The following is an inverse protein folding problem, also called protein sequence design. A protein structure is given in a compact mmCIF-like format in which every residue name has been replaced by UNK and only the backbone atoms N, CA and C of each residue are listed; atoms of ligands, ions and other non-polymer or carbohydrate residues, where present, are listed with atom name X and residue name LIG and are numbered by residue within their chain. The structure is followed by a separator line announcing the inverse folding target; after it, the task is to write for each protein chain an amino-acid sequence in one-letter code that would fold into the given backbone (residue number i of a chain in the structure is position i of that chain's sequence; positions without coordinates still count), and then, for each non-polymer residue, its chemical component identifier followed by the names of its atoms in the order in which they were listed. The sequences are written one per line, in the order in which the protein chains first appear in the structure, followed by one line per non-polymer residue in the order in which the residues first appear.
data_IF_272127708694
#
_entry.id   IF_272127708694
#
_cell.length_a   1.000
_cell.length_b   1.000
_cell.length_c   1.000
_cell.angle_alpha   90.00
_cell.angle_beta   90.00
_cell.angle_gamma   90.00
#
_symmetry.space_group_name_H-M   'P 1'
#
loop_
_entity.id
_entity.type
_entity.pdbx_description
1 polymer ?
#
# COMPACT_ATOMS: atom_id res chain seq x y z
N UNK A 1 -12.61 -4.29 3.37
CA UNK A 1 -11.18 -3.58 3.56
C UNK A 1 -10.53 -4.00 2.42
N UNK A 2 -9.84 -2.89 1.32
CA UNK A 2 -9.29 -3.10 0.11
C UNK A 2 -8.24 -3.37 -0.36
N UNK A 3 -7.62 -4.25 -0.32
CA UNK A 3 -6.08 -4.57 -1.39
C UNK A 3 -5.54 -3.85 -1.85
N UNK A 4 -4.38 -2.64 -1.25
CA UNK A 4 -3.73 -1.91 -2.76
C UNK A 4 -2.16 -2.16 -2.69
N UNK A 5 -1.76 -2.15 -3.79
CA UNK A 5 -0.45 -2.53 -4.39
C UNK A 5 0.65 -1.56 -3.73
N UNK A 6 1.28 -1.81 -3.19
CA UNK A 6 2.53 -0.58 -2.74
C UNK A 6 3.38 0.07 -4.13
N UNK A 7 3.12 -0.03 -5.05
CA UNK A 7 3.47 0.17 -6.67
C UNK A 7 2.09 0.51 -7.47
N UNK A 8 2.11 1.65 -7.93
CA UNK A 8 0.73 2.28 -8.72
C UNK A 8 1.23 2.71 -9.98
N UNK A 9 0.53 2.64 -11.13
CA UNK A 9 0.71 2.98 -12.13
C UNK A 9 0.50 5.06 -12.51
N UNK A 10 1.70 5.33 -13.06
CA UNK A 10 1.45 6.88 -12.96
C UNK A 10 1.22 7.54 -14.13
N UNK A 11 -0.30 8.05 -13.74
CA UNK A 11 -1.15 8.37 -14.94
C UNK A 11 -0.92 9.73 -15.89
N UNK A 12 0.59 10.19 -14.99
CA UNK A 12 0.62 11.29 -16.13
C UNK A 12 2.16 10.88 -16.92
N UNK A 13 2.88 9.94 -16.81
CA UNK A 13 3.99 9.24 -17.68
C UNK A 13 3.09 9.17 -19.27
N UNK A 14 3.71 8.98 -20.04
CA UNK A 14 3.20 9.12 -21.33
C UNK A 14 3.73 7.66 -21.67
N UNK A 15 4.72 6.85 -20.89
CA UNK A 15 4.92 5.52 -21.28
C UNK A 15 4.37 4.86 -19.99
N UNK A 16 4.26 3.16 -19.77
CA UNK A 16 4.39 2.61 -19.40
C UNK A 16 5.37 3.18 -17.94
N UNK A 17 4.89 3.28 -16.64
CA UNK A 17 5.62 3.71 -15.48
C UNK A 17 5.07 3.30 -13.96
N UNK A 18 5.54 3.07 -13.12
CA UNK A 18 5.13 2.53 -11.77
C UNK A 18 5.51 3.61 -10.49
N UNK A 19 5.28 3.91 -9.89
CA UNK A 19 6.29 4.55 -8.56
C UNK A 19 5.50 4.39 -7.24
N UNK A 20 6.09 4.19 -6.26
CA UNK A 20 5.20 3.74 -4.94
C UNK A 20 4.35 4.69 -4.53
N UNK A 21 3.20 3.89 -3.81
CA UNK A 21 1.75 4.57 -3.13
C UNK A 21 1.87 5.87 -2.68
N UNK A 22 3.42 5.53 -1.46
CA UNK A 22 3.41 6.54 -0.64
C UNK A 22 3.46 7.49 -0.71
N UNK A 23 5.00 7.50 -2.35
CA UNK A 23 5.12 8.71 -2.82
C UNK A 23 4.07 9.84 -3.63
N UNK A 24 3.03 9.05 -3.97
CA UNK A 24 1.75 10.06 -4.32
C UNK A 24 0.85 10.52 -3.10
N UNK A 25 0.47 9.26 -1.79
CA UNK A 25 -0.20 9.63 -0.67
C UNK A 25 0.40 10.69 -0.12
N UNK A 26 1.89 10.94 0.35
CA UNK A 26 2.20 12.14 1.00
C UNK A 26 2.87 13.39 -0.07
N UNK A 27 2.76 13.58 -0.80
CA UNK A 27 2.83 14.16 -1.87
C UNK A 27 2.07 15.75 -1.46
N UNK A 28 3.27 16.80 -1.70
CA UNK A 28 2.77 18.28 -0.73
C UNK A 28 1.74 19.01 -2.04
N UNK A 29 1.98 18.26 -3.00
CA UNK A 29 0.91 19.15 -4.36
C UNK A 29 -0.48 18.53 -4.00
N UNK A 30 -0.89 17.74 -3.41
CA UNK A 30 -2.27 17.12 -3.23
C UNK A 30 -2.83 18.08 -2.11
N UNK A 31 -2.21 19.51 -1.85
CA UNK A 31 -2.41 20.16 -1.75
C UNK A 31 -2.39 21.64 -2.22
N UNK A 32 -3.42 22.38 -1.49
CA UNK A 32 -3.50 23.77 -2.24
C UNK A 32 -2.33 24.67 -1.94
N UNK A 33 -2.22 25.81 -2.64
CA UNK A 33 -0.75 26.48 -2.20
C UNK A 33 -0.64 27.51 -1.22
N UNK A 34 -2.21 27.85 -0.57
CA UNK A 34 -2.90 28.69 -0.40
C UNK A 34 -4.40 28.47 -0.33
N UNK A 35 -4.69 28.81 1.50
CA UNK A 35 -3.66 28.49 2.76
C UNK A 35 -2.45 27.52 2.84
N UNK A 36 -1.39 28.07 3.50
CA UNK A 36 -0.68 26.87 3.80
C UNK A 36 -1.03 25.84 4.36
N UNK A 37 -0.98 24.48 4.21
CA UNK A 37 -1.01 23.22 4.86
C UNK A 37 -1.05 23.07 6.31
N UNK A 38 -2.35 23.07 6.72
CA UNK A 38 -2.41 22.68 8.20
C UNK A 38 -3.23 21.33 8.06
N UNK A 39 -3.37 21.16 9.78
CA UNK A 39 -3.92 19.45 9.92
C UNK A 39 -5.50 19.98 10.10
N UNK A 40 -5.78 19.00 8.97
CA UNK A 40 -7.30 18.52 8.45
C UNK A 40 -7.53 17.52 9.34
N UNK A 41 -9.30 17.52 10.02
CA UNK A 41 -9.87 16.93 11.02
C UNK A 41 -11.24 16.74 10.61
N UNK A 42 -12.04 15.61 10.96
CA UNK A 42 -13.44 15.79 11.18
C UNK A 42 -14.10 14.67 10.77
N UNK A 43 -15.61 14.53 11.04
CA UNK A 43 -15.93 12.79 10.73
C UNK A 43 -16.20 13.04 9.00
N UNK A 44 -16.18 11.65 8.75
CA UNK A 44 -16.58 11.15 7.46
C UNK A 44 -17.82 11.44 7.00
N UNK A 45 -17.83 12.05 5.79
CA UNK A 45 -19.05 12.35 5.20
C UNK A 45 -19.15 11.43 3.72
N UNK A 46 -20.42 10.80 3.25
CA UNK A 46 -20.85 10.93 2.02
C UNK A 46 -20.09 10.93 0.74
N UNK A 47 -19.74 12.20 0.59
CA UNK A 47 -19.00 12.41 -0.09
C UNK A 47 -17.44 12.75 -0.51
N UNK A 48 -16.93 12.51 0.88
CA UNK A 48 -15.20 11.85 0.94
C UNK A 48 -15.65 10.28 1.04
N UNK A 49 -16.38 9.93 0.92
CA UNK A 49 -16.15 8.18 1.15
C UNK A 49 -16.29 7.75 -0.62
N UNK A 50 -17.72 8.48 -1.10
CA UNK A 50 -17.48 8.43 -3.00
C UNK A 50 -16.20 8.85 -3.29
N UNK A 51 -15.24 9.89 -2.79
CA UNK A 51 -14.32 10.54 -3.12
C UNK A 51 -12.94 9.32 -3.11
N UNK A 52 -12.96 8.91 -1.40
CA UNK A 52 -11.97 7.97 -1.52
C UNK A 52 -12.00 6.26 -2.35
N UNK A 53 -13.86 6.68 -2.65
CA UNK A 53 -13.82 4.41 -2.75
C UNK A 53 -13.35 5.27 -4.90
N UNK A 54 -13.70 6.21 -5.08
CA UNK A 54 -13.68 7.16 -6.50
C UNK A 54 -11.78 6.25 -6.89
N UNK A 55 -10.75 7.82 -5.80
CA UNK A 55 -9.38 7.34 -5.88
C UNK A 55 -8.95 5.65 -5.52
N UNK A 56 -9.57 4.64 -4.79
CA UNK A 56 -8.72 3.21 -4.80
C UNK A 56 -9.36 2.86 -6.07
N UNK A 57 -10.38 2.73 -6.46
CA UNK A 57 -10.93 2.25 -8.04
C UNK A 57 -10.07 2.64 -8.79
N UNK A 58 -9.69 4.33 -8.83
CA UNK A 58 -8.53 4.36 -10.00
C UNK A 58 -7.09 4.02 -9.80
N UNK A 59 -6.50 3.61 -8.52
CA UNK A 59 -5.10 3.19 -8.31
C UNK A 59 -5.69 1.56 -8.98
N UNK A 60 -6.40 1.24 -8.74
CA UNK A 60 -6.73 -0.35 -8.83
C UNK A 60 -7.12 -0.53 -10.92
N UNK A 61 -7.67 0.05 -11.14
CA UNK A 61 -8.39 -0.16 -12.06
C UNK A 61 -8.37 0.78 -13.36
N UNK A 62 -6.91 1.82 -13.11
CA UNK A 62 -6.41 3.03 -13.68
C UNK A 62 -7.89 3.91 -14.13
N UNK A 63 -7.99 5.13 -15.09
CA UNK A 63 -9.36 5.44 -15.83
C UNK A 63 -10.29 4.87 -16.09
N UNK A 64 -10.25 3.65 -16.95
CA UNK A 64 -11.06 2.95 -17.35
C UNK A 64 -12.24 2.11 -16.08
N UNK A 65 -11.55 2.16 -15.06
CA UNK A 65 -12.52 1.22 -14.34
C UNK A 65 -13.88 2.13 -13.77
N UNK A 66 -15.46 1.17 -15.00
CA UNK A 66 -16.26 1.96 -14.38
C UNK A 66 -16.59 1.45 -13.42
N UNK A 67 -17.40 2.77 -12.97
CA UNK A 67 -18.05 3.22 -11.83
C UNK A 67 -19.41 2.42 -11.72
N UNK A 68 -19.53 1.69 -12.22
CA UNK A 68 -20.84 0.60 -12.46
C UNK A 68 -20.59 -0.68 -11.24
N UNK A 69 -19.92 -0.78 -10.37
CA UNK A 69 -20.19 -1.45 -9.41
C UNK A 69 -20.67 -0.99 -8.30
N UNK A 70 -22.29 -1.32 -8.82
CA UNK A 70 -23.41 -1.21 -7.50
C UNK A 70 -22.59 -1.75 -5.77
N UNK A 71 -21.60 -0.90 -5.21
CA UNK A 71 -21.72 -1.16 -3.80
C UNK A 71 -22.60 -0.64 -3.01
N UNK A 72 -23.36 -1.11 -2.55
CA UNK A 72 -24.53 -0.88 -1.93
C UNK A 72 -23.61 -0.59 -0.23
N UNK A 73 -22.89 0.14 0.05
CA UNK A 73 -21.90 0.15 0.79
C UNK A 73 -22.10 1.33 1.49
N UNK A 74 -21.87 1.98 2.72
CA UNK A 74 -21.84 3.55 3.09
C UNK A 74 -20.95 3.62 3.90
N UNK A 75 -20.14 2.42 4.21
CA UNK A 75 -19.04 2.01 5.30
C UNK A 75 -17.58 3.25 4.21
N UNK A 76 -17.22 3.71 4.88
CA UNK A 76 -15.63 3.99 4.75
C UNK A 76 -14.39 3.04 4.22
N UNK A 77 -14.22 2.96 2.87
CA UNK A 77 -12.95 2.25 2.13
C UNK A 77 -11.67 2.20 3.37
N UNK A 78 -11.59 0.89 4.03
CA UNK A 78 -10.01 1.10 4.46
C UNK A 78 -9.18 -0.05 3.47
N UNK A 79 -8.34 0.73 3.24
CA UNK A 79 -7.23 0.22 2.31
C UNK A 79 -6.18 -0.38 3.33
N UNK A 80 -5.15 -1.66 2.71
CA UNK A 80 -4.26 -2.06 3.41
C UNK A 80 -3.59 -1.88 2.23
N UNK A 81 -2.25 -1.28 2.58
CA UNK A 81 -0.78 -1.49 1.69
C UNK A 81 -0.36 -2.89 1.95
N UNK A 82 -0.05 -4.06 1.24
CA UNK A 82 1.18 -5.05 1.13
C UNK A 82 1.28 -5.48 0.02
N UNK A 83 2.39 -5.35 -0.26
CA UNK A 83 3.31 -5.96 -1.01
C UNK A 83 2.56 -7.43 -2.08
N UNK A 84 2.55 -8.56 -1.33
CA UNK A 84 2.03 -9.47 -1.33
C UNK A 84 0.47 -10.19 -1.43
N UNK A 85 -0.22 -9.27 -0.23
CA UNK A 85 -1.73 -9.48 0.21
C UNK A 85 -2.64 -9.16 -1.05
N UNK A 86 -2.57 -7.91 -1.89
CA UNK A 86 -3.42 -7.92 -2.99
C UNK A 86 -2.99 -8.90 -4.37
N UNK A 87 -2.08 -9.50 -4.55
CA UNK A 87 -1.81 -10.43 -5.45
C UNK A 87 -2.48 -12.01 -4.72
N UNK A 88 -2.18 -12.25 -3.21
CA UNK A 88 -2.82 -13.59 -2.80
C UNK A 88 -4.06 -13.90 -2.98
N UNK A 89 -5.14 -12.59 -2.72
CA UNK A 89 -6.64 -12.59 -3.09
C UNK A 89 -6.51 -12.76 -4.52
N UNK A 90 -6.17 -12.04 -5.82
CA UNK A 90 -5.80 -11.83 -6.98
C UNK A 90 -5.71 -13.73 -7.64
N UNK A 91 -4.87 -14.36 -6.97
CA UNK A 91 -4.81 -15.73 -6.80
C UNK A 91 -6.09 -16.76 -6.17
N UNK A 92 -6.50 -15.90 -5.87
CA UNK A 92 -7.80 -16.86 -4.99
C UNK A 92 -6.59 -17.65 -3.70
N UNK A 93 -5.53 -17.53 -3.27
CA UNK A 93 -4.53 -18.42 -2.36
C UNK A 93 -5.64 -17.71 -0.73
N UNK A 94 -6.01 -15.91 -0.69
CA UNK A 94 -6.73 -15.77 0.40
C UNK A 94 -7.96 -15.52 -0.17
N UNK A 95 -8.90 -15.83 1.01
CA UNK A 95 -10.29 -15.85 0.76
C UNK A 95 -10.90 -14.64 2.09
N UNK A 96 -11.63 -13.56 0.87
CA UNK A 96 -11.99 -12.62 1.69
C UNK A 96 -13.37 -13.05 1.87
N UNK A 97 -14.39 -12.45 3.50
CA UNK A 97 -15.69 -12.48 3.95
C UNK A 97 -15.55 -11.36 4.56
N UNK A 98 -16.50 -10.93 4.31
CA UNK A 98 -17.26 -9.28 4.90
C UNK A 98 -18.30 -10.14 5.86
N UNK A 99 -17.88 -9.75 6.58
CA UNK A 99 -19.04 -10.35 8.03
C UNK A 99 -18.56 -10.07 9.57
N UNK A 100 -19.02 -10.60 10.35
CA UNK A 100 -18.87 -10.57 11.68
C UNK A 100 -18.62 -12.58 12.57
N UNK A 101 -17.62 -12.62 12.39
CA UNK A 101 -17.03 -14.31 12.96
C UNK A 101 -18.58 -14.22 14.00
N UNK A 102 -19.75 -14.93 14.27
CA UNK A 102 -20.52 -15.52 15.20
C UNK A 102 -20.52 -16.45 15.78
N UNK A 103 -19.90 -17.96 15.49
CA UNK A 103 -20.08 -19.42 15.69
C UNK A 103 -18.97 -19.90 15.58
N UNK A 104 -17.91 -20.65 16.64
CA UNK A 104 -16.77 -21.95 15.91
C UNK A 104 -17.48 -22.76 16.69
N UNK A 105 -18.34 -23.71 15.73
CA UNK A 105 -18.84 -24.92 16.00
C UNK A 105 -17.56 -26.09 15.97
N UNK A 106 -17.59 -27.28 16.58
CA UNK A 106 -16.76 -28.60 16.50
C UNK A 106 -17.36 -28.99 16.04
N UNK A 107 -17.17 -30.02 15.12
CA UNK A 107 -18.21 -31.01 14.17
C UNK A 107 -17.21 -32.58 14.72
N UNK A 108 -18.67 -33.04 15.64
CA UNK A 108 -18.33 -34.20 15.99
C UNK A 108 -18.34 -34.88 14.40
N UNK A 109 -17.25 -35.75 14.49
CA UNK A 109 -16.18 -36.67 14.13
C UNK A 109 -15.28 -36.23 12.69
N UNK A 110 -15.38 -34.73 13.00
CA UNK A 110 -14.27 -34.29 12.18
C UNK A 110 -13.17 -33.64 12.58
N UNK A 111 -11.99 -33.51 12.23
CA UNK A 111 -10.61 -33.19 12.70
C UNK A 111 -11.12 -31.22 12.58
N UNK A 112 -11.63 -30.56 12.54
CA UNK A 112 -11.71 -29.05 12.55
C UNK A 112 -12.56 -28.16 13.51
N UNK A 113 -12.59 -26.96 12.99
CA UNK A 113 -13.81 -25.92 13.65
C UNK A 113 -14.25 -25.60 12.39
N UNK A 114 -15.66 -25.17 12.37
CA UNK A 114 -16.41 -24.50 11.30
C UNK A 114 -16.80 -23.39 11.86
N UNK A 115 -16.59 -22.32 11.19
CA UNK A 115 -16.89 -20.97 11.51
C UNK A 115 -17.80 -20.36 10.87
N UNK A 116 -19.28 -19.81 11.49
CA UNK A 116 -20.40 -19.01 10.80
C UNK A 116 -19.97 -17.52 11.02
N UNK A 117 -20.40 -16.93 9.64
CA UNK A 117 -19.83 -15.49 9.36
C UNK A 117 -21.42 -14.90 9.29
N UNK A 118 -21.91 -14.00 9.79
CA UNK A 118 -22.83 -12.96 9.38
C UNK A 118 -22.86 -11.87 8.63
N UNK A 119 -22.94 -11.77 7.48
CA UNK A 119 -22.95 -10.77 6.81
C UNK A 119 -23.72 -9.31 7.36
N UNK A 120 -23.22 -8.31 6.94
CA UNK A 120 -23.74 -6.86 7.95
C UNK A 120 -24.48 -6.80 6.82
N UNK A 121 -25.89 -6.11 7.62
CA UNK A 121 -27.37 -5.95 7.27
C UNK A 121 -28.24 -6.97 6.28
N UNK A 122 -27.67 -7.90 6.09
CA UNK A 122 -28.64 -9.31 5.87
C UNK A 122 -28.56 -10.14 6.81
N UNK A 123 -29.30 -11.31 7.04
CA UNK A 123 -29.77 -12.05 7.66
C UNK A 123 -28.74 -13.42 6.85
N UNK A 124 -27.90 -13.01 5.72
CA UNK A 124 -27.34 -14.14 5.14
C UNK A 124 -26.08 -14.59 6.20
N UNK A 125 -25.88 -15.54 6.24
CA UNK A 125 -24.88 -16.83 7.16
C UNK A 125 -24.01 -17.39 6.29
N UNK A 126 -22.65 -17.27 6.13
CA UNK A 126 -21.77 -18.16 5.38
C UNK A 126 -21.30 -19.10 6.17
N UNK A 127 -20.30 -19.96 5.96
CA UNK A 127 -20.05 -21.23 6.82
C UNK A 127 -19.00 -21.55 6.21
N UNK A 128 -17.76 -21.84 7.00
CA UNK A 128 -16.30 -22.49 6.67
C UNK A 128 -16.01 -23.60 7.39
N UNK A 129 -15.59 -24.40 6.76
CA UNK A 129 -15.55 -25.93 7.84
C UNK A 129 -13.83 -25.80 7.73
N UNK A 130 -13.52 -26.69 8.38
CA UNK A 130 -11.74 -27.13 8.33
C UNK A 130 -10.83 -26.41 8.95
N UNK A 131 -11.24 -24.95 9.69
CA UNK A 131 -10.61 -24.17 10.31
C UNK A 131 -9.36 -25.02 11.43
N UNK A 132 -8.35 -24.78 11.05
CA UNK A 132 -7.20 -25.44 12.25
C UNK A 132 -6.94 -24.34 13.30
N UNK A 133 -6.90 -22.78 12.36
CA UNK A 133 -6.26 -21.81 13.64
C UNK A 133 -7.62 -20.73 13.70
N UNK A 134 -7.69 -20.24 14.36
CA UNK A 134 -8.08 -18.51 14.52
C UNK A 134 -6.86 -17.57 15.01
N UNK A 135 -7.01 -16.24 14.10
CA UNK A 135 -6.39 -15.74 14.56
C UNK A 135 -6.96 -14.29 14.81
N UNK A 136 -6.59 -13.84 15.90
CA UNK A 136 -7.42 -12.38 16.51
C UNK A 136 -6.32 -11.08 15.81
N UNK A 137 -6.61 -11.06 14.93
CA UNK A 137 -6.03 -9.61 14.44
C UNK A 137 -6.87 -8.22 14.61
N UNK A 138 -7.72 -8.38 16.08
CA UNK A 138 -8.05 -6.89 16.38
C UNK A 138 -7.45 -6.14 16.51
N UNK A 139 -6.23 -5.71 16.65
CA UNK A 139 -5.79 -4.59 16.96
C UNK A 139 -5.11 -4.70 18.49
N UNK A 140 -5.24 -3.31 19.11
CA UNK A 140 -4.50 -3.07 20.47
C UNK A 140 -5.53 -2.53 21.26
N UNK A 141 -5.51 -2.99 22.93
CA UNK A 141 -5.90 -2.13 23.63
C UNK A 141 -5.93 -1.18 24.23
N UNK A 142 -6.26 0.13 23.77
CA UNK A 142 -5.71 1.56 24.14
C UNK A 142 -6.16 2.21 25.53
N UNK A 143 -7.36 1.87 26.18
CA UNK A 143 -7.88 2.45 27.21
C UNK A 143 -7.08 1.90 28.35
N UNK A 144 -6.64 0.56 28.49
CA UNK A 144 -5.56 -0.08 28.97
C UNK A 144 -3.97 0.39 29.34
N UNK A 145 -4.00 1.24 28.15
CA UNK A 145 -2.47 1.59 28.46
C UNK A 145 -2.36 2.98 29.16
N UNK A 146 -3.45 3.07 29.50
CA UNK A 146 -3.74 4.57 30.15
C UNK A 146 -3.58 4.25 31.52
N UNK A 147 -3.69 3.10 32.34
CA UNK A 147 -4.00 1.91 33.68
C UNK A 147 -3.37 2.80 34.43
N UNK A 148 -1.91 3.36 34.59
CA UNK A 148 -0.83 3.32 35.06
C UNK A 148 -1.52 5.10 35.69
N UNK A 149 -2.21 5.98 34.99
CA UNK A 149 -1.90 7.60 35.13
C UNK A 149 -3.20 7.51 36.40
N UNK A 150 -3.52 8.59 37.33
CA UNK A 150 -4.42 8.91 38.08
C UNK A 150 -5.82 9.12 38.12
N UNK A 151 -6.68 9.06 38.82
CA UNK A 151 -8.10 9.29 38.53
C UNK A 151 -8.43 10.90 37.96
N UNK A 152 -7.50 11.92 39.11
CA UNK A 152 -7.58 13.21 38.91
C UNK A 152 -6.75 13.50 37.12
N UNK A 153 -5.68 12.73 36.92
CA UNK A 153 -4.94 12.84 36.00
C UNK A 153 -5.73 12.55 34.86
N UNK A 154 -6.02 11.37 34.71
CA UNK A 154 -7.70 11.12 33.18
C UNK A 154 -8.47 12.04 33.06
N UNK A 155 -9.25 12.49 34.95
CA UNK A 155 -10.25 13.73 34.67
C UNK A 155 -10.13 14.99 33.87
N UNK A 156 -8.76 15.24 34.19
CA UNK A 156 -8.32 16.13 33.74
C UNK A 156 -7.51 16.15 32.14
N UNK A 157 -7.24 15.41 31.81
CA UNK A 157 -6.76 14.96 30.29
C UNK A 157 -8.18 14.54 29.46
N UNK A 158 -9.12 14.49 30.07
CA UNK A 158 -10.94 14.20 29.21
C UNK A 158 -10.83 12.72 29.19
N UNK A 159 -10.36 11.71 29.96
CA UNK A 159 -10.23 10.66 29.26
C UNK A 159 -11.98 9.39 29.43
N UNK A 160 -11.73 8.97 28.32
CA UNK A 160 -13.32 8.56 28.11
C UNK A 160 -12.81 6.59 27.19
N UNK A 161 -13.15 5.61 27.88
CA UNK A 161 -12.59 4.31 28.03
C UNK A 161 -13.70 3.42 26.89
N UNK A 162 -14.94 4.68 26.61
CA UNK A 162 -15.91 4.00 25.71
C UNK A 162 -15.32 4.87 24.13
N UNK A 163 -14.14 5.09 24.22
CA UNK A 163 -13.63 5.63 22.43
C UNK A 163 -12.24 5.53 22.66
N UNK A 164 -11.95 4.18 22.28
CA UNK A 164 -10.26 3.87 21.45
C UNK A 164 -9.75 4.60 20.87
N UNK A 165 -10.79 5.03 19.76
CA UNK A 165 -9.79 6.17 19.12
C UNK A 165 -9.71 7.39 19.17
N UNK A 166 -10.25 8.16 20.06
CA UNK A 166 -10.12 9.49 20.90
C UNK A 166 -10.18 9.13 22.69
N UNK A 167 -9.12 8.34 23.20
CA UNK A 167 -9.71 8.27 24.72
C UNK A 167 -8.97 9.02 25.45
N UNK A 168 -8.03 9.88 25.31
CA UNK A 168 -7.79 11.38 26.37
C UNK A 168 -8.00 12.25 24.54
N UNK A 169 -8.04 14.00 25.23
CA UNK A 169 -8.00 15.05 24.62
C UNK A 169 -6.53 15.26 24.48
N UNK A 170 -6.11 15.44 23.53
CA UNK A 170 -4.69 16.21 23.36
C UNK A 170 -5.23 17.62 21.97
N UNK A 171 -4.85 18.31 22.51
CA UNK A 171 -5.51 19.68 21.85
C UNK A 171 -4.55 20.90 21.68
N UNK A 172 -3.11 20.77 22.04
CA UNK A 172 -2.14 21.62 21.85
C UNK A 172 -0.72 20.81 21.33
N UNK A 173 0.09 21.66 21.01
CA UNK A 173 1.44 21.18 20.29
C UNK A 173 1.58 19.64 19.50
N UNK A 174 0.41 19.90 18.37
CA UNK A 174 0.32 18.71 17.36
C UNK A 174 0.46 17.69 17.97
N UNK A 175 -1.18 17.38 18.89
CA UNK A 175 -1.80 16.50 19.28
C UNK A 175 -1.15 15.70 20.51
N UNK A 176 0.31 16.01 21.18
CA UNK A 176 0.65 16.05 22.13
C UNK A 176 0.80 16.19 23.85
N UNK A 177 -0.39 17.81 23.87
CA UNK A 177 -0.17 18.03 24.57
C UNK A 177 -1.52 17.98 25.13
N UNK A 178 -2.83 18.61 26.61
CA UNK A 178 -3.98 19.08 27.15
C UNK A 178 -3.39 20.03 27.57
N UNK A 179 -4.24 21.32 27.15
CA UNK A 179 -4.29 22.76 27.75
C UNK A 179 -4.59 22.82 29.12
N UNK A 180 -5.51 21.94 29.60
CA UNK A 180 -5.80 22.07 30.95
C UNK A 180 -4.63 20.92 31.70
N UNK A 181 -3.98 20.30 30.91
CA UNK A 181 -2.85 19.46 32.42
C UNK A 181 -1.17 19.90 31.48
N UNK A 182 -1.09 20.85 31.01
CA UNK A 182 -0.23 21.72 30.62
C UNK A 182 1.36 20.89 30.86
N UNK A 183 1.61 20.21 32.38
CA UNK A 183 2.96 19.04 32.55
C UNK A 183 2.67 18.33 32.10
N UNK A 184 1.69 17.64 31.42
CA UNK A 184 1.66 15.98 30.87
C UNK A 184 1.60 16.45 29.08
N UNK A 185 2.34 15.44 28.70
CA UNK A 185 2.59 15.59 27.65
C UNK A 185 2.71 13.34 26.73
N UNK A 186 2.79 13.64 25.76
CA UNK A 186 2.61 12.36 24.83
C UNK A 186 3.30 12.57 23.47
N UNK A 187 3.91 11.63 23.12
CA UNK A 187 4.77 11.94 22.04
C UNK A 187 4.03 10.41 21.12
N UNK A 188 3.54 10.85 19.87
CA UNK A 188 3.23 9.75 18.71
C UNK A 188 1.81 9.18 18.85
N UNK A 189 1.50 9.41 20.02
CA UNK A 189 -0.22 9.12 20.35
C UNK A 189 -0.75 9.10 19.26
N UNK A 190 -1.16 9.69 17.96
CA UNK A 190 -1.94 9.93 17.19
C UNK A 190 -1.58 9.74 15.58
N UNK A 191 -0.09 9.77 15.39
CA UNK A 191 0.48 9.60 15.10
C UNK A 191 1.67 8.25 14.56
N UNK A 192 1.99 7.84 13.17
CA UNK A 192 2.70 7.38 12.88
C UNK A 192 3.93 7.32 12.25
N UNK A 193 4.22 8.96 11.98
CA UNK A 193 5.66 9.36 11.13
C UNK A 193 6.47 9.84 12.65
N UNK A 194 7.50 9.44 12.30
CA UNK A 194 9.12 9.78 13.09
C UNK A 194 9.55 11.46 12.97
N UNK A 195 9.02 11.81 12.00
CA UNK A 195 8.94 13.52 12.04
C UNK A 195 8.06 14.17 12.73
N UNK A 196 6.57 13.49 12.99
CA UNK A 196 5.73 14.28 13.99
C UNK A 196 6.26 13.87 15.10
N UNK A 197 6.55 13.17 15.72
CA UNK A 197 7.22 12.67 16.99
C UNK A 197 8.25 13.66 17.35
N UNK A 198 9.26 13.98 16.85
CA UNK A 198 10.34 14.73 16.91
C UNK A 198 10.14 16.04 16.86
N UNK A 199 9.30 16.56 16.28
CA UNK A 199 8.36 17.72 15.80
C UNK A 199 7.15 17.95 17.28
N UNK A 200 6.57 16.93 18.10
CA UNK A 200 5.43 17.32 19.36
C UNK A 200 6.97 17.39 20.55
N UNK A 201 8.04 16.55 20.75
CA UNK A 201 8.88 16.48 21.61
C UNK A 201 9.71 17.92 21.32
N UNK A 202 9.68 18.60 20.06
CA UNK A 202 10.28 19.77 20.51
C UNK A 202 9.65 21.22 20.84
N UNK A 203 8.12 20.54 20.59
CA UNK A 203 6.85 21.71 20.92
C UNK A 203 6.70 21.50 22.48
N UNK A 204 6.98 19.92 23.15
CA UNK A 204 6.79 20.28 24.37
C UNK A 204 7.79 20.66 25.48
N UNK A 205 9.39 20.50 24.72
CA UNK A 205 10.01 20.90 25.24
C UNK A 205 10.59 22.88 25.47
N UNK A 206 9.94 22.71 24.74
CA UNK A 206 9.53 24.54 23.97
C UNK A 206 8.77 25.36 25.00
N UNK A 207 7.81 24.30 25.08
CA UNK A 207 6.63 24.83 26.50
C UNK A 207 6.97 24.65 27.81
N UNK A 208 7.74 23.79 27.99
CA UNK A 208 8.38 23.65 29.58
C UNK A 208 9.09 24.44 29.81
N UNK A 209 10.30 24.30 28.70
CA UNK A 209 11.20 25.31 29.06
C UNK A 209 11.40 26.86 29.17
N UNK A 210 10.63 27.47 28.24
CA UNK A 210 10.69 28.88 28.40
C UNK A 210 9.83 29.69 28.29
N UNK A 211 8.48 28.80 29.69
CA UNK A 211 7.37 29.98 29.88
C UNK A 211 6.72 30.36 28.93
N UNK A 212 7.16 30.83 27.45
CA UNK A 212 6.96 31.26 26.58
C UNK A 212 5.82 29.65 26.22
N UNK A 213 4.46 29.71 26.54
CA UNK A 213 3.90 29.42 25.60
C UNK A 213 3.76 30.23 24.17
N UNK A 214 3.82 29.29 23.27
CA UNK A 214 3.87 30.31 21.98
C UNK A 214 2.59 30.87 22.04
N UNK A 215 2.30 32.45 22.35
CA UNK A 215 1.85 33.39 22.48
C UNK A 215 0.21 32.82 21.99
N UNK A 216 -0.79 32.65 22.70
CA UNK A 216 -2.21 31.65 21.59
C UNK A 216 -2.37 32.89 20.86
N UNK A 217 -2.03 32.56 19.54
CA UNK A 217 -2.98 33.50 18.67
C UNK A 217 -4.43 33.67 18.84
N UNK A 218 -5.33 34.26 17.85
CA UNK A 218 -6.64 34.31 17.54
C UNK A 218 -6.95 32.91 16.49
N UNK A 219 -6.08 32.84 15.54
CA UNK A 219 -5.96 31.22 15.02
C UNK A 219 -6.35 29.98 15.89
N UNK A 220 -4.55 30.20 16.48
CA UNK A 220 -4.69 28.93 17.54
C UNK A 220 -5.76 28.60 18.28
N UNK A 221 -6.55 29.89 18.97
CA UNK A 221 -7.65 29.15 19.76
C UNK A 221 -8.62 29.31 18.97
N UNK A 222 -9.07 29.35 17.76
CA UNK A 222 -9.96 28.88 16.85
C UNK A 222 -10.29 27.27 16.47
N UNK A 223 -8.16 26.85 15.76
CA UNK A 223 -8.38 25.65 15.71
C UNK A 223 -8.28 24.86 16.85
N UNK A 224 -8.11 25.55 18.16
CA UNK A 224 -8.64 24.69 19.24
C UNK A 224 -9.37 24.44 19.64
N UNK A 225 -10.84 25.19 19.65
CA UNK A 225 -11.93 24.80 19.79
C UNK A 225 -12.70 24.08 18.47
N UNK A 226 -12.30 24.70 17.42
CA UNK A 226 -12.51 23.30 16.67
C UNK A 226 -12.44 21.63 16.69
N UNK A 227 -11.20 21.59 17.26
CA UNK A 227 -10.41 20.45 18.03
C UNK A 227 -11.78 19.69 18.70
N UNK A 228 -11.83 20.62 19.68
CA UNK A 228 -12.41 20.04 21.07
C UNK A 228 -13.91 19.90 20.69
N UNK A 229 -13.87 20.72 19.80
CA UNK A 229 -15.51 20.19 19.05
C UNK A 229 -15.55 18.89 18.54
N UNK A 230 -14.91 18.48 17.69
CA UNK A 230 -14.42 17.54 16.92
C UNK A 230 -14.31 16.50 17.85
N UNK A 231 -13.55 16.63 18.71
CA UNK A 231 -13.48 15.03 19.89
C UNK A 231 -14.76 14.89 20.38
N UNK A 232 -15.49 15.87 20.88
CA UNK A 232 -17.06 15.78 21.38
C UNK A 232 -17.88 14.98 20.08
N UNK A 233 -17.85 15.43 18.98
CA UNK A 233 -18.79 14.92 17.78
C UNK A 233 -18.36 13.62 17.42
N UNK A 234 -16.61 13.27 17.71
CA UNK A 234 -16.37 12.24 17.11
C UNK A 234 -16.47 11.04 18.27
N UNK A 235 -16.87 11.05 19.26
CA UNK A 235 -16.58 10.22 20.78
C UNK A 235 -18.39 10.31 20.70
N UNK A 236 -19.46 10.85 20.50
CA UNK A 236 -20.51 10.68 20.28
C UNK A 236 -20.98 9.90 18.97
N UNK A 237 -20.55 10.00 18.06
CA UNK A 237 -20.58 9.36 16.58
C UNK A 237 -20.06 7.64 17.18
N UNK A 238 -19.02 7.35 17.92
CA UNK A 238 -18.33 6.63 18.35
C UNK A 238 -19.82 5.29 19.64
N UNK A 239 -19.72 6.39 20.25
CA UNK A 239 -21.21 6.03 21.12
C UNK A 239 -22.32 5.60 21.06
N UNK A 240 -22.99 6.21 19.61
CA UNK A 240 -24.18 6.20 18.64
C UNK A 240 -24.04 5.10 17.55
N UNK A 241 -22.64 4.58 17.42
CA UNK A 241 -22.29 3.88 16.84
C UNK A 241 -22.42 3.84 15.22
N UNK A 242 -21.95 4.99 14.73
CA UNK A 242 -22.72 5.68 13.16
C UNK A 242 -20.90 5.80 12.44
N UNK A 243 -20.84 3.79 11.91
CA UNK A 243 -19.92 3.35 11.78
C UNK A 243 -19.18 4.23 10.35
N UNK A 244 -19.92 4.81 9.95
CA UNK A 244 -19.86 5.17 8.45
C UNK A 244 -19.28 6.77 8.73
N UNK A 245 -19.41 7.30 9.69
CA UNK A 245 -18.88 8.60 10.14
C UNK A 245 -17.70 8.83 10.70
N UNK A 246 -17.45 7.47 11.54
CA UNK A 246 -15.90 7.26 12.23
C UNK A 246 -15.04 6.91 11.34
N UNK A 247 -14.37 8.17 11.15
CA UNK A 247 -12.76 7.74 10.41
C UNK A 247 -12.09 6.78 11.56
N UNK A 248 -10.98 5.73 10.13
CA UNK A 248 -10.49 4.76 11.21
C UNK A 248 -9.38 5.49 11.56
N UNK A 249 -8.96 6.45 11.27
CA UNK A 249 -7.53 6.94 12.15
C UNK A 249 -8.28 8.52 12.03
N UNK A 250 -8.57 8.75 12.97
CA UNK A 250 -9.37 10.76 13.49
C UNK A 250 -8.64 11.34 12.99
N UNK A 251 -6.91 11.14 13.30
CA UNK A 251 -5.85 12.03 13.50
C UNK A 251 -5.49 11.94 12.29
N UNK A 252 -5.42 11.31 11.19
CA UNK A 252 -4.47 10.51 10.21
C UNK A 252 -3.82 11.63 9.05
N UNK A 253 -4.05 12.80 9.22
CA UNK A 253 -3.33 14.02 8.63
C UNK A 253 -2.24 14.44 8.74
N UNK A 254 -1.25 13.46 8.83
CA UNK A 254 0.21 13.83 8.90
C UNK A 254 0.51 14.12 8.15
N UNK A 255 0.40 14.61 6.63
CA UNK A 255 1.08 15.69 5.68
C UNK A 255 0.61 17.33 6.07
N UNK A 256 -0.69 17.43 7.07
CA UNK A 256 -0.72 18.96 7.24
C UNK A 256 -0.56 19.14 8.65
N UNK A 257 0.00 17.98 9.71
CA UNK A 257 0.97 17.79 11.04
C UNK A 257 1.69 18.17 10.74
N UNK A 258 2.66 17.95 9.59
CA UNK A 258 4.11 17.72 9.38
C UNK A 258 4.19 19.07 9.22
N UNK A 259 3.47 19.27 8.05
CA UNK A 259 3.81 21.15 7.52
C UNK A 259 3.16 22.07 8.30
N UNK A 260 2.21 21.78 9.35
CA UNK A 260 1.81 22.86 10.11
C UNK A 260 3.38 22.96 11.26
N UNK A 261 3.62 22.69 11.64
CA UNK A 261 4.40 22.30 12.91
C UNK A 261 5.96 22.34 12.85
N UNK A 262 6.41 22.35 11.23
CA UNK A 262 7.60 22.45 10.42
C UNK A 262 7.51 24.45 10.55
N UNK A 263 6.39 24.53 9.92
CA UNK A 263 6.17 26.18 10.17
C UNK A 263 6.35 26.77 10.84
N UNK A 264 5.54 26.33 12.15
CA UNK A 264 5.24 26.95 13.70
C UNK A 264 6.66 26.70 14.48
N UNK A 265 7.31 25.46 14.38
CA UNK A 265 8.84 25.38 14.85
C UNK A 265 9.90 25.85 14.28
N UNK A 266 9.56 26.70 13.34
CA UNK A 266 10.43 27.60 12.37
C UNK A 266 11.54 26.81 11.39
N UNK A 267 10.81 25.55 11.55
CA UNK A 267 12.50 24.78 10.50
C UNK A 267 12.61 24.61 8.55
N UNK A 268 13.54 24.99 8.86
CA UNK A 268 14.13 25.18 7.11
C UNK A 268 13.76 24.23 6.53
N UNK A 269 13.40 24.14 5.20
CA UNK A 269 12.85 23.54 3.91
C UNK A 269 13.70 22.92 3.10
N UNK A 270 14.41 21.93 3.14
CA UNK A 270 15.06 21.68 2.09
C UNK A 270 14.39 20.53 0.99
N UNK A 271 13.87 21.46 -0.14
CA UNK A 271 13.42 21.15 -1.42
C UNK A 271 14.28 20.74 -2.46
N UNK A 272 15.16 21.01 -2.49
CA UNK A 272 16.34 20.29 -3.66
C UNK A 272 15.27 20.89 -4.78
N UNK A 273 15.49 19.99 -5.99
CA UNK A 273 14.45 20.43 -7.22
C UNK A 273 12.97 20.42 -7.03
N UNK A 274 12.22 20.46 -6.14
CA UNK A 274 10.98 20.49 -5.86
C UNK A 274 10.61 22.03 -5.59
N UNK A 275 9.49 22.24 -5.86
CA UNK A 275 8.93 23.45 -6.01
C UNK A 275 8.35 23.55 -4.39
N UNK A 276 8.02 24.69 -3.89
CA UNK A 276 7.03 25.04 -2.48
C UNK A 276 5.61 23.92 -2.49
N UNK A 277 5.19 23.62 -3.54
CA UNK A 277 3.90 23.10 -3.62
C UNK A 277 4.46 21.11 -3.92
N UNK A 278 5.17 20.94 -4.58
CA UNK A 278 5.30 20.01 -4.84
C UNK A 278 6.74 19.15 -4.06
N UNK A 279 6.71 17.62 -3.83
CA UNK A 279 7.67 16.81 -3.32
C UNK A 279 7.02 16.15 -2.15
N UNK A 280 8.11 15.30 -1.60
CA UNK A 280 7.11 14.14 -0.49
C UNK A 280 7.59 15.44 0.44
N UNK A 281 6.49 14.66 1.58
CA UNK A 281 6.58 15.30 2.81
C UNK A 281 6.72 14.45 3.84
N UNK A 282 8.68 14.54 4.19
CA UNK A 282 8.97 13.75 5.14
C UNK A 282 10.07 14.29 5.83
N UNK A 283 10.65 13.46 7.20
CA UNK A 283 11.30 14.15 8.18
C UNK A 283 12.26 15.02 7.25
N UNK A 284 13.25 14.14 6.90
CA UNK A 284 14.35 14.79 6.26
C UNK A 284 13.97 16.10 5.05
N UNK A 285 12.95 16.57 5.05
CA UNK A 285 12.86 17.48 4.15
C UNK A 285 12.12 19.11 5.10
N UNK A 286 12.61 19.00 6.74
CA UNK A 286 12.20 19.92 7.61
C UNK A 286 13.54 19.70 8.43
N UNK A 287 14.27 21.05 8.74
CA UNK A 287 15.94 20.56 9.27
C UNK A 287 15.98 21.55 10.67
N UNK A 288 16.42 21.60 11.71
CA UNK A 288 16.28 22.75 12.39
C UNK A 288 17.72 23.82 11.88
N UNK A 289 17.59 25.45 12.34
CA UNK A 289 18.25 26.25 11.17
C UNK A 289 20.22 25.90 11.79
N UNK A 290 20.78 25.68 11.28
CA UNK A 290 22.25 25.31 11.58
C UNK A 290 22.25 23.86 11.73
N UNK A 291 21.09 23.24 11.84
CA UNK A 291 21.68 21.38 11.69
C UNK A 291 22.81 21.04 10.69
N UNK A 292 23.09 19.69 10.43
CA UNK A 292 24.08 19.03 9.58
C UNK A 292 22.90 18.87 8.30
N UNK A 293 23.06 19.28 7.36
CA UNK A 293 22.24 18.71 6.13
C UNK A 293 22.47 17.48 5.31
N UNK A 294 23.98 16.79 6.44
CA UNK A 294 24.05 16.28 4.85
C UNK A 294 23.28 14.77 4.83
N UNK A 295 23.19 14.04 6.23
CA UNK A 295 22.04 12.62 5.71
C UNK A 295 20.39 13.23 5.05
N UNK A 296 20.17 14.68 5.20
CA UNK A 296 18.46 15.04 4.87
C UNK A 296 19.19 15.47 3.56
N UNK A 297 20.14 16.17 2.83
CA UNK A 297 20.40 16.21 1.69
C UNK A 297 20.39 14.77 1.15
N UNK A 298 21.26 13.67 1.23
CA UNK A 298 21.84 11.90 0.74
C UNK A 298 19.72 11.32 0.31
N UNK A 299 19.18 11.73 1.94
CA UNK A 299 18.08 11.24 1.47
C UNK A 299 16.76 11.46 0.63
N UNK A 300 17.00 13.04 0.45
CA UNK A 300 16.07 13.64 -0.40
C UNK A 300 16.51 13.42 -1.50
N UNK A 301 17.86 13.92 -2.13
CA UNK A 301 18.56 13.32 -3.15
C UNK A 301 17.66 11.91 -3.39
N UNK A 302 18.04 11.19 -2.51
CA UNK A 302 17.69 9.54 -3.15
C UNK A 302 16.50 9.70 -3.94
N UNK A 303 15.42 10.39 -3.24
CA UNK A 303 13.62 10.30 -2.78
C UNK A 303 13.86 10.63 -4.42
N UNK A 304 14.38 12.15 -4.75
CA UNK A 304 13.87 13.01 -6.05
C UNK A 304 14.64 11.92 -7.57
N UNK A 305 15.77 11.15 -7.16
CA UNK A 305 15.97 9.82 -7.93
C UNK A 305 15.61 9.00 -8.08
N UNK A 306 14.82 8.48 -7.15
CA UNK A 306 13.47 7.76 -7.40
C UNK A 306 12.72 7.99 -7.76
N UNK A 307 11.94 9.09 -7.58
CA UNK A 307 10.93 9.58 -8.57
C UNK A 307 11.41 9.40 -9.90
N UNK A 308 12.43 10.18 -10.23
CA UNK A 308 12.84 10.35 -11.84
C UNK A 308 13.07 9.08 -12.50
N UNK A 309 13.32 8.20 -12.08
CA UNK A 309 13.88 6.65 -12.46
C UNK A 309 13.07 6.13 -12.62
N UNK A 310 11.65 6.16 -11.69
CA UNK A 310 10.28 5.62 -12.33
C UNK A 310 9.99 5.88 -12.94
N UNK A 311 9.65 7.04 -13.65
CA UNK A 311 9.08 7.70 -14.90
C UNK A 311 9.94 8.03 -15.96
N UNK A 312 10.98 7.68 -15.98
CA UNK A 312 12.22 8.24 -17.21
C UNK A 312 12.92 7.13 -17.63
N UNK A 313 13.40 5.72 -16.69
CA UNK A 313 13.77 4.73 -16.93
C UNK A 313 13.65 3.30 -16.34
N UNK A 314 12.13 3.01 -16.69
CA UNK A 314 11.38 2.17 -16.09
C UNK A 314 11.81 1.01 -15.35
N UNK A 315 11.91 1.88 -13.80
CA UNK A 315 12.35 1.17 -12.80
C UNK A 315 11.07 0.76 -12.21
N UNK A 316 11.09 -0.06 -11.89
CA UNK A 316 9.76 -0.97 -11.37
C UNK A 316 9.00 -1.30 -12.23
N UNK A 317 9.48 -1.65 -13.33
CA UNK A 317 8.56 -2.49 -14.31
C UNK A 317 8.43 -3.98 -13.76
N UNK A 318 10.59 -4.65 -13.89
CA UNK A 318 9.92 -5.82 -13.65
C UNK A 318 9.47 -5.78 -12.23
N UNK A 319 9.36 -5.41 -11.27
CA UNK A 319 8.69 -5.68 -9.76
C UNK A 319 7.01 -5.81 -10.57
N UNK A 320 6.69 -4.99 -11.37
CA UNK A 320 5.26 -4.38 -11.65
C UNK A 320 4.76 -5.90 -11.71
N UNK A 321 5.94 -6.04 -13.13
CA UNK A 321 5.68 -7.42 -14.05
C UNK A 321 5.47 -8.88 -13.40
N UNK A 322 6.78 -8.87 -12.38
CA UNK A 322 6.64 -9.69 -11.51
C UNK A 322 5.17 -10.19 -10.51
N UNK A 323 5.02 -9.40 -9.96
CA UNK A 323 4.12 -9.35 -9.15
C UNK A 323 2.49 -9.86 -9.78
N UNK A 324 2.14 -9.07 -10.74
CA UNK A 324 1.09 -9.21 -11.46
C UNK A 324 1.26 -10.64 -12.19
N UNK A 325 2.06 -11.57 -12.82
CA UNK A 325 2.06 -12.74 -13.27
C UNK A 325 1.65 -13.96 -12.01
N UNK A 326 1.47 -13.00 -10.76
CA UNK A 326 0.96 -14.32 -9.90
C UNK A 326 -0.33 -14.78 -10.06
N UNK A 327 -0.48 -16.34 -9.69
CA UNK A 327 -2.17 -17.07 -10.22
C UNK A 327 -2.06 -17.84 -11.75
N UNK A 328 -3.13 -18.08 -12.12
CA UNK A 328 -3.17 -19.10 -13.34
C UNK A 328 -3.67 -18.52 -14.25
N UNK A 329 -2.96 -18.30 -15.58
CA UNK A 329 -3.02 -18.17 -17.13
C UNK A 329 -3.30 -19.25 -18.02
N UNK A 330 -3.89 -19.03 -19.04
CA UNK A 330 -4.23 -19.52 -19.70
C UNK A 330 -4.63 -19.08 -21.19
N UNK A 331 -3.32 -20.03 -22.47
CA UNK A 331 -3.32 -19.58 -23.65
C UNK A 331 -3.58 -20.19 -24.66
N UNK A 332 -4.05 -20.32 -25.35
CA UNK A 332 -4.27 -21.47 -27.29
C UNK A 332 -3.55 -20.33 -28.38
N UNK A 333 -2.63 -21.43 -28.93
CA UNK A 333 -2.26 -20.87 -29.65
C UNK A 333 -2.32 -22.25 -31.02
N UNK A 334 -1.53 -21.63 -32.55
CA UNK A 334 -1.48 -22.30 -33.35
C UNK A 334 -0.46 -22.34 -34.14
N UNK A 335 0.59 -23.99 -34.24
CA UNK A 335 1.76 -23.81 -34.97
C UNK A 335 1.46 -23.59 -35.88
N UNK A 336 2.80 -23.27 -36.72
CA UNK A 336 2.96 -23.23 -38.23
C UNK A 336 2.58 -24.56 -39.29
N UNK A 337 2.16 -25.95 -38.32
CA UNK A 337 1.55 -26.88 -39.01
C UNK A 337 -0.27 -27.15 -38.92
N UNK A 338 -0.59 -25.46 -38.05
CA UNK A 338 -2.15 -25.57 -37.90
C UNK A 338 -2.35 -26.44 -36.52
N UNK A 339 -1.69 -26.96 -35.81
CA UNK A 339 -1.78 -28.08 -34.49
C UNK A 339 -2.23 -27.07 -33.31
N UNK A 340 -3.28 -26.65 -32.66
CA UNK A 340 -3.52 -26.20 -31.30
C UNK A 340 -2.85 -26.85 -30.31
N UNK A 341 -2.24 -25.83 -29.76
CA UNK A 341 -1.73 -26.11 -28.38
C UNK A 341 -1.66 -25.22 -27.43
N UNK A 342 -2.57 -25.67 -26.37
CA UNK A 342 -2.89 -24.85 -24.88
C UNK A 342 -1.91 -25.24 -24.04
N UNK A 343 -1.75 -23.80 -23.77
CA UNK A 343 -0.51 -23.72 -22.38
C UNK A 343 -1.26 -23.17 -21.43
N UNK A 344 -1.09 -23.59 -20.34
CA UNK A 344 -1.87 -23.11 -18.89
C UNK A 344 -0.09 -22.64 -18.09
N UNK A 345 0.15 -21.59 -17.47
CA UNK A 345 0.92 -21.04 -16.35
C UNK A 345 -0.38 -20.86 -14.95
N UNK A 346 0.75 -21.74 -14.07
CA UNK A 346 0.63 -21.29 -12.71
C UNK A 346 1.86 -20.56 -12.24
N UNK A 347 1.75 -19.74 -11.53
CA UNK A 347 2.72 -19.08 -10.39
C UNK A 347 2.49 -19.23 -9.45
N UNK A 348 2.61 -19.61 -8.37
CA UNK A 348 2.73 -20.02 -6.79
C UNK A 348 3.48 -19.05 -6.40
N UNK A 349 3.42 -18.16 -5.27
CA UNK A 349 4.12 -17.95 -4.33
C UNK A 349 5.12 -18.35 -3.28
N UNK A 350 6.24 -18.32 -3.10
CA UNK A 350 6.93 -18.82 -2.09
C UNK A 350 8.19 -18.01 -1.25
N UNK A 351 8.75 -18.64 -0.37
CA UNK A 351 9.79 -17.94 -0.01
C UNK A 351 11.22 -18.58 -0.70
N UNK A 352 12.13 -16.73 -0.98
CA UNK A 352 12.96 -17.17 -1.66
C UNK A 352 13.92 -18.53 -1.30
N UNK A 353 14.04 -19.39 -2.06
CA UNK A 353 15.18 -20.11 -1.56
C UNK A 353 16.47 -19.78 -1.47
N UNK A 354 16.75 -18.68 -2.34
CA UNK A 354 18.26 -17.83 -2.15
C UNK A 354 18.04 -16.36 -1.15
N UNK A 355 18.39 -16.31 -0.93
CA UNK A 355 18.58 -15.16 0.15
C UNK A 355 19.16 -13.61 -0.64
N UNK A 356 19.96 -13.57 -1.66
CA UNK A 356 20.07 -12.81 -2.52
C UNK A 356 18.47 -12.55 -3.52
N UNK A 357 17.85 -13.46 -3.24
CA UNK A 357 16.45 -12.21 -3.90
C UNK A 357 15.27 -12.30 -2.65
N UNK A 358 14.68 -11.38 -3.30
CA UNK A 358 13.60 -10.68 -2.42
C UNK A 358 11.91 -11.40 -2.46
N UNK A 359 11.75 -11.90 -3.62
CA UNK A 359 10.82 -12.70 -4.13
C UNK A 359 11.11 -14.24 -5.01
N UNK A 360 10.11 -14.74 -4.93
CA UNK A 360 10.24 -16.33 -5.75
C UNK A 360 8.86 -16.88 -6.40
N UNK A 361 8.97 -16.95 -7.47
CA UNK A 361 7.34 -17.86 -7.81
C UNK A 361 7.81 -19.53 -8.42
N UNK A 362 7.35 -19.84 -7.79
CA UNK A 362 7.13 -21.40 -8.84
C UNK A 362 6.43 -21.12 -9.73
N UNK A 363 6.81 -21.59 -10.96
CA UNK A 363 5.77 -21.74 -12.30
C UNK A 363 5.48 -22.92 -12.47
N UNK A 364 4.41 -23.56 -12.76
CA UNK A 364 4.61 -24.18 -13.30
C UNK A 364 3.53 -24.50 -14.44
N UNK A 365 4.31 -24.71 -16.11
CA UNK A 365 3.57 -24.56 -17.31
C UNK A 365 3.14 -26.19 -17.41
N UNK A 366 2.16 -25.71 -18.07
CA UNK A 366 1.64 -27.31 -18.47
C UNK A 366 1.03 -27.15 -20.17
N UNK A 367 1.61 -27.86 -21.05
CA UNK A 367 1.79 -27.42 -22.72
C UNK A 367 1.14 -29.12 -22.99
N UNK A 368 -0.06 -28.94 -23.51
CA UNK A 368 -0.85 -30.54 -24.12
C UNK A 368 -1.13 -31.64 -23.11
N UNK A 369 -0.59 -30.93 -21.46
CA UNK A 369 -0.84 -32.11 -20.31
C UNK A 369 0.20 -32.39 -20.01
N UNK A 370 1.65 -32.36 -20.43
CA UNK A 370 2.85 -32.47 -20.13
C UNK A 370 3.05 -30.95 -19.22
N UNK A 371 3.93 -31.22 -17.98
CA UNK A 371 4.02 -30.26 -16.81
C UNK A 371 5.74 -30.08 -16.79
N UNK A 372 6.06 -29.09 -16.58
CA UNK A 372 7.26 -28.25 -16.62
C UNK A 372 7.46 -27.26 -15.44
N UNK A 373 8.58 -27.25 -14.66
CA UNK A 373 8.72 -26.27 -13.19
C UNK A 373 9.56 -25.49 -13.48
N UNK A 374 9.51 -24.21 -13.47
CA UNK A 374 10.84 -23.23 -13.44
C UNK A 374 10.50 -22.19 -12.38
N UNK A 375 11.70 -21.17 -11.81
CA UNK A 375 11.86 -20.77 -10.50
C UNK A 375 11.68 -19.17 -11.27
N UNK A 376 10.94 -18.37 -11.24
CA UNK A 376 10.97 -16.89 -11.46
C UNK A 376 10.99 -16.18 -9.84
N UNK A 377 12.65 -15.78 -10.00
CA UNK A 377 12.96 -14.45 -9.43
C UNK A 377 12.98 -13.30 -9.15
N UNK A 378 13.11 -12.56 -8.26
CA UNK A 378 12.82 -10.70 -8.21
C UNK A 378 14.03 -10.34 -7.46
N UNK A 379 14.78 -9.61 -7.70
CA UNK A 379 15.92 -8.53 -6.87
C UNK A 379 15.54 -7.24 -7.23
N UNK A 380 15.17 -6.56 -5.19
CA UNK A 380 14.94 -5.05 -5.66
C UNK A 380 16.40 -4.43 -5.87
N UNK A 381 16.95 -4.71 -5.29
CA UNK A 381 18.16 -3.52 -5.52
C UNK A 381 18.56 -3.19 -6.82
N UNK A 382 18.45 -4.33 -7.81
CA UNK A 382 18.56 -4.02 -9.16
C UNK A 382 17.57 -4.08 -10.45
N UNK A 383 16.41 -4.01 -9.49
CA UNK A 383 15.10 -4.38 -10.42
C UNK A 383 15.19 -5.39 -11.33
N UNK A 384 15.58 -6.45 -10.93
CA UNK A 384 15.84 -7.97 -11.94
C UNK A 384 14.82 -8.64 -12.05
N UNK A 385 13.85 -9.09 -13.04
CA UNK A 385 13.55 -10.79 -12.70
C UNK A 385 14.18 -11.60 -13.63
N UNK A 386 14.38 -13.18 -13.43
CA UNK A 386 15.46 -14.01 -13.57
C UNK A 386 14.54 -15.58 -13.85
N UNK A 387 14.79 -16.03 -14.80
CA UNK A 387 13.89 -17.36 -14.82
C UNK A 387 15.36 -18.31 -15.01
N UNK A 388 14.68 -19.31 -13.62
CA UNK A 388 15.59 -20.50 -13.17
C UNK A 388 15.17 -21.89 -13.43
N UNK A 389 15.94 -22.33 -13.86
CA UNK A 389 15.52 -24.21 -13.93
C UNK A 389 14.99 -24.95 -12.81
N UNK A 390 14.65 -25.56 -12.47
CA UNK A 390 14.13 -26.76 -11.74
C UNK A 390 15.18 -27.61 -11.19
N UNK A 391 15.40 -28.63 -10.20
CA UNK A 391 16.08 -29.78 -10.03
C UNK A 391 14.81 -31.21 -10.49
N UNK A 392 15.24 -32.04 -10.58
CA UNK A 392 14.56 -33.98 -10.75
C UNK A 392 13.39 -33.43 -9.97
N UNK A 393 13.28 -32.64 -8.43
CA UNK A 393 12.29 -32.47 -7.64
C UNK A 393 11.13 -31.76 -7.81
N UNK A 394 11.25 -31.02 -9.14
CA UNK A 394 10.35 -29.94 -9.52
C UNK A 394 10.52 -28.56 -8.92
N UNK A 395 11.27 -28.92 -7.39
CA UNK A 395 10.67 -27.34 -6.23
C UNK A 395 12.36 -26.72 -6.02
N UNK A 396 13.63 -27.49 -6.34
CA UNK A 396 14.77 -26.80 -6.25
C UNK A 396 15.64 -26.22 -7.57
N UNK A 397 16.21 -25.19 -6.98
CA UNK A 397 16.85 -24.51 -8.03
C UNK A 397 17.84 -25.13 -8.51
N UNK A 398 18.29 -25.09 -9.87
CA UNK A 398 19.13 -26.25 -10.86
C UNK A 398 20.13 -25.12 -11.56
N UNK A 399 19.54 -24.17 -12.26
CA UNK A 399 20.12 -23.45 -12.67
C UNK A 399 19.83 -22.12 -13.27
N UNK A 400 20.23 -20.88 -13.70
CA UNK A 400 19.68 -19.39 -14.72
C UNK A 400 19.57 -20.10 -16.01
N UNK A 401 18.17 -20.27 -16.13
CA UNK A 401 17.55 -20.03 -17.60
C UNK A 401 18.26 -18.88 -18.93
N UNK A 402 17.40 -17.55 -17.53
CA UNK A 402 17.49 -16.14 -17.97
C UNK A 402 16.97 -15.21 -17.05
N UNK A 403 17.16 -13.84 -18.50
CA UNK A 403 16.70 -12.68 -17.63
C UNK A 403 15.62 -12.26 -18.61
N UNK A 404 15.15 -11.05 -17.73
CA UNK A 404 14.03 -10.63 -18.46
C UNK A 404 14.72 -9.36 -18.29
N UNK A 405 14.74 -8.39 -19.69
CA UNK A 405 15.25 -6.78 -20.07
C UNK A 405 14.46 -6.27 -20.56
N UNK A 406 13.89 -5.44 -19.60
CA UNK A 406 12.66 -4.89 -20.12
C UNK A 406 13.69 -2.91 -20.84
N UNK A 407 14.81 -2.74 -20.79
CA UNK A 407 15.14 -1.83 -20.87
C UNK A 407 15.90 -2.28 -22.21
N UNK A 408 15.90 -3.26 -22.89
CA UNK A 408 16.44 -3.84 -24.52
C UNK A 408 15.71 -3.15 -25.73
N UNK A 409 16.56 -2.80 -26.75
CA UNK A 409 16.62 -1.67 -27.66
C UNK A 409 15.44 -1.85 -28.05
N UNK A 410 14.74 -3.16 -28.47
CA UNK A 410 13.87 -3.23 -29.01
C UNK A 410 12.02 -3.32 -28.59
N UNK A 411 12.33 -3.12 -27.16
CA UNK A 411 11.11 -2.94 -26.47
C UNK A 411 10.66 -1.46 -26.37
N UNK A 412 9.22 -1.55 -26.96
CA UNK A 412 8.79 -0.24 -26.94
C UNK A 412 7.36 -0.44 -26.16
N UNK A 413 7.19 0.82 -25.12
CA UNK A 413 6.60 0.51 -23.95
C UNK A 413 5.51 1.44 -24.48
N UNK A 414 4.03 1.05 -24.33
CA UNK A 414 2.82 2.20 -24.51
C UNK A 414 2.33 2.60 -23.63
N UNK A 415 1.29 3.45 -23.16
CA UNK A 415 0.63 3.47 -21.95
C UNK A 415 0.58 2.55 -21.03
N UNK A 416 -0.42 1.66 -21.53
CA UNK A 416 -0.51 0.48 -20.81
C UNK A 416 -0.08 -1.29 -20.46
N UNK A 417 0.98 -0.74 -21.94
CA UNK A 417 1.71 -1.99 -22.29
C UNK A 417 3.19 -2.01 -21.70
N UNK A 418 3.93 -2.79 -21.04
CA UNK A 418 5.35 -3.28 -20.82
C UNK A 418 6.00 -4.48 -21.45
N UNK A 419 6.42 -3.78 -22.33
CA UNK A 419 7.62 -4.87 -23.09
C UNK A 419 8.52 -4.90 -22.50
N UNK A 420 9.13 -6.96 -22.99
CA UNK A 420 10.34 -7.37 -22.17
C UNK A 420 11.00 -8.15 -22.90
N UNK A 421 12.24 -8.46 -23.65
CA UNK A 421 13.47 -9.23 -24.12
C UNK A 421 13.75 -10.02 -23.42
N UNK A 422 13.34 -11.51 -23.47
CA UNK A 422 14.37 -12.39 -22.45
C UNK A 422 15.33 -13.10 -22.79
N UNK A 423 16.61 -12.60 -22.23
CA UNK A 423 18.02 -13.26 -22.88
C UNK A 423 18.48 -14.18 -21.95
N UNK A 424 18.85 -15.49 -22.82
CA UNK A 424 19.23 -16.68 -22.26
C UNK A 424 20.36 -16.36 -21.80
N UNK A 425 21.04 -17.77 -20.82
CA UNK A 425 22.16 -16.86 -19.56
C UNK A 425 23.21 -17.61 -20.42
N UNK A 426 23.16 -18.75 -21.40
CA UNK A 426 24.37 -19.38 -21.98
C UNK A 426 24.69 -18.23 -23.53
N UNK A 427 23.81 -17.15 -24.05
CA UNK A 427 24.73 -16.31 -25.00
C UNK A 427 25.30 -15.23 -24.55
N UNK A 428 26.80 -15.66 -24.70
CA UNK A 428 27.77 -14.70 -24.62
C UNK A 428 27.89 -14.03 -25.71
N UNK A 429 27.78 -12.76 -25.82
CA UNK A 429 28.24 -12.28 -26.86
C UNK A 429 27.18 -11.49 -28.05
N UNK A 430 27.19 -9.84 -28.04
CA UNK A 430 26.26 -9.25 -29.23
C UNK A 430 26.04 -9.92 -30.68
N UNK A 431 24.56 -10.60 -30.73
CA UNK A 431 24.55 -11.13 -31.87
C UNK A 431 23.61 -11.96 -31.87
N UNK A 432 22.41 -12.42 -31.03
CA UNK A 432 21.65 -12.90 -31.92
C UNK A 432 19.61 -12.02 -31.40
N UNK A 433 19.14 -11.88 -32.52
CA UNK A 433 18.14 -10.92 -32.70
C UNK A 433 16.65 -12.00 -32.27
N UNK A 434 16.67 -13.26 -31.58
CA UNK A 434 15.89 -14.13 -31.72
C UNK A 434 15.60 -14.61 -29.84
N UNK A 435 15.84 -13.41 -29.29
CA UNK A 435 15.18 -14.29 -28.02
C UNK A 435 13.67 -13.87 -27.81
N UNK A 436 12.52 -14.68 -26.95
CA UNK A 436 11.31 -15.09 -26.52
C UNK A 436 11.07 -13.17 -26.39
N UNK A 437 10.18 -12.66 -26.94
CA UNK A 437 10.08 -11.37 -26.62
C UNK A 437 8.30 -10.99 -26.13
N UNK A 438 8.14 -10.50 -24.53
CA UNK A 438 7.22 -10.49 -23.98
C UNK A 438 6.63 -9.27 -23.99
N UNK A 439 5.31 -9.18 -23.67
CA UNK A 439 3.84 -7.68 -23.68
C UNK A 439 3.21 -8.14 -22.40
N UNK A 440 3.31 -7.54 -21.48
CA UNK A 440 2.20 -7.28 -20.42
C UNK A 440 1.30 -5.90 -20.83
N UNK A 441 0.02 -6.46 -20.35
CA UNK A 441 -0.95 -4.99 -20.86
C UNK A 441 -1.56 -5.00 -19.12
N UNK A 442 -1.40 -3.91 -18.99
CA UNK A 442 -1.54 -3.16 -17.54
C UNK A 442 -2.91 -2.64 -17.60
N UNK A 443 -3.78 -2.40 -16.39
CA UNK A 443 -4.95 -1.70 -16.13
C UNK A 443 -4.65 -0.87 -14.57
N UNK A 444 -4.74 0.00 -14.73
CA UNK A 444 -3.90 0.43 -13.04
C UNK A 444 -2.89 0.06 -12.94
N UNK A 445 -2.75 -0.98 -11.36
CA UNK A 445 -1.82 -1.72 -11.39
C UNK A 445 -1.72 -2.98 -11.09
N UNK A 446 -2.77 -3.15 -12.03
CA UNK A 446 -3.40 -4.75 -11.82
C UNK A 446 -2.94 -5.31 -13.73
N UNK A 447 -1.75 -6.75 -13.50
CA UNK A 447 -1.99 -7.54 -15.31
C UNK A 447 -2.91 -7.84 -15.60
N UNK A 448 -3.28 -7.40 -16.80
CA UNK A 448 -4.52 -8.10 -17.62
C UNK A 448 -4.63 -9.63 -17.78
N UNK A 449 -3.35 -8.98 -19.15
CA UNK A 449 -2.87 -10.23 -20.20
C UNK A 449 -1.58 -10.03 -20.03
N UNK A 450 -1.34 -11.06 -20.77
CA UNK A 450 -0.03 -11.00 -21.27
C UNK A 450 0.54 -11.89 -22.64
N UNK A 451 1.25 -11.41 -23.49
CA UNK A 451 1.72 -12.17 -25.10
C UNK A 451 3.38 -12.40 -24.68
N UNK A 452 3.31 -14.01 -24.97
CA UNK A 452 4.73 -14.60 -25.40
C UNK A 452 4.38 -15.00 -26.48
N UNK A 453 5.94 -13.96 -27.23
CA UNK A 453 6.26 -14.07 -28.78
C UNK A 453 7.39 -15.17 -29.02
N UNK A 454 7.30 -16.06 -29.57
CA UNK A 454 8.66 -17.06 -29.73
C UNK A 454 8.74 -17.24 -31.31
N UNK A 455 10.18 -17.68 -31.72
CA UNK A 455 9.71 -17.38 -33.09
C UNK A 455 9.87 -18.54 -33.94
N UNK A 456 9.66 -19.54 -33.10
CA UNK A 456 9.33 -20.92 -33.87
C UNK A 456 7.57 -20.95 -33.59
N UNK A 457 7.41 -20.56 -32.75
CA UNK A 457 6.10 -21.38 -32.16
C UNK A 457 4.92 -20.14 -32.41
N UNK A 458 5.10 -18.86 -32.19
CA UNK A 458 3.96 -17.98 -32.79
C UNK A 458 3.81 -17.30 -31.26
N UNK A 459 2.84 -16.45 -31.31
CA UNK A 459 2.04 -15.97 -30.52
C UNK A 459 1.27 -16.47 -29.80
N UNK A 460 1.37 -16.63 -28.38
CA UNK A 460 0.63 -16.94 -27.33
C UNK A 460 0.05 -15.60 -26.32
N UNK A 461 -1.34 -15.70 -26.99
CA UNK A 461 -1.78 -14.47 -25.77
C UNK A 461 -2.48 -15.10 -24.65
N UNK A 462 -1.86 -14.94 -23.39
CA UNK A 462 -2.68 -15.10 -21.88
C UNK A 462 -3.28 -14.19 -21.35
N UNK A 463 -5.03 -14.94 -21.26
CA UNK A 463 -5.26 -14.52 -20.02
C UNK A 463 -5.41 -15.20 -18.87
N UNK A 464 -5.90 -15.04 -17.50
CA UNK A 464 -6.28 -14.75 -16.67
C UNK A 464 -7.24 -16.11 -16.34
N UNK A 465 -6.98 -17.20 -16.10
CA UNK A 465 -7.76 -18.39 -16.06
C UNK A 465 -8.96 -17.88 -15.14
N UNK A 466 -9.91 -17.93 -15.49
CA UNK A 466 -11.46 -17.30 -13.94
C UNK A 466 -11.32 -18.95 -13.71
N UNK A 467 -10.80 -18.94 -12.03
CA UNK A 467 -11.68 -19.72 -10.80
C UNK A 467 -12.98 -19.55 -10.81
N UNK A 468 -13.99 -20.03 -11.85
CA UNK A 468 -15.31 -20.37 -11.32
C UNK A 468 -15.08 -21.38 -10.17
N UNK A 469 -15.55 -20.81 -8.97
CA UNK A 469 -15.24 -21.56 -7.94
C UNK A 469 -17.15 -21.63 -7.32
#
# INVERSE_FOLDING_TARGET
MIALPPIIRDSEASKCAFRPLDLVLFNRSSRPAAPPPSFTFGLVTPERIKATRKMIHTIMDGDEGSLNTRSIDDLAPVGVLSDMYTQFLQAGIIRQFRGTLTQLKSTTGKSGLTAVIESPGTQEQWSSDNICAVIHATGFDVPSSFAFLSAETKEALSFDEFCPQAPLVLDVDYLSRNSTCPNFAMVGFSGTLWGLFEMQARAIVGAWTTSSEHAETPDRRLQREDLLKYYKDLRKAVKERYKSQVPHNPFGDGVGLLEQASRELNLERLDLGFSETQGFVCSSRYLDPGADIHEALKTMSALQKESRQSRESGKLLARATFHGLLGSWIAAGKDNSGRLTVVQHDFHPRLPTDSSFDWEHLAVETTDGEKQASLYRYEEQSDLMTVWSTAEDGVSCKGLVGTFDFNHKDCEHGKDTVTAAFLPANIEGNGSSGGDKYRFLFTGAILKTFTRKHEAWGTFHFVRASKTW
#
